data_IF_882189342095
#
_entry.id   IF_882189342095
#
_cell.length_a   1.000
_cell.length_b   1.000
_cell.length_c   1.000
_cell.angle_alpha   90.00
_cell.angle_beta   90.00
_cell.angle_gamma   90.00
#
_symmetry.space_group_name_H-M   'P 1'
#
loop_
_entity.id
_entity.type
_entity.pdbx_description
1 polymer ?
#
# COMPACT_ATOMS: atom_id res chain seq x y z
N UNK A 1 40.06 -40.43 30.98
CA UNK A 1 39.62 -40.34 30.04
C UNK A 1 38.41 -39.09 30.92
N UNK A 2 38.65 -38.26 31.00
CA UNK A 2 37.93 -36.96 32.04
C UNK A 2 37.78 -35.56 31.29
N UNK A 3 38.99 -35.40 30.54
CA UNK A 3 39.48 -34.10 30.26
C UNK A 3 38.94 -33.63 29.33
N UNK A 4 37.65 -34.43 28.27
CA UNK A 4 37.74 -34.14 27.02
C UNK A 4 36.03 -33.59 26.92
N UNK A 5 35.19 -34.01 27.95
CA UNK A 5 34.01 -33.53 28.22
C UNK A 5 33.58 -31.78 28.54
N UNK A 6 34.81 -31.75 29.58
CA UNK A 6 34.47 -30.48 29.98
C UNK A 6 34.98 -29.30 29.06
N UNK A 7 35.60 -29.52 27.97
CA UNK A 7 35.88 -28.71 26.84
C UNK A 7 34.87 -28.17 25.39
N UNK A 8 34.02 -29.35 25.74
CA UNK A 8 32.46 -29.43 24.56
C UNK A 8 31.56 -28.42 25.72
N UNK A 9 31.61 -28.54 26.70
CA UNK A 9 30.26 -27.33 27.65
C UNK A 9 30.49 -26.51 27.32
N UNK A 10 32.53 -25.87 27.56
CA UNK A 10 32.23 -24.47 27.50
C UNK A 10 32.32 -23.78 25.98
N UNK A 11 32.74 -25.05 25.13
CA UNK A 11 32.30 -24.21 23.79
C UNK A 11 31.03 -23.79 23.38
N UNK A 12 30.40 -24.80 23.90
CA UNK A 12 28.66 -24.52 23.73
C UNK A 12 28.03 -23.46 24.52
N UNK A 13 28.31 -23.26 26.01
CA UNK A 13 28.20 -21.98 26.39
C UNK A 13 28.35 -20.59 25.79
N UNK A 14 30.24 -21.12 25.45
CA UNK A 14 30.13 -19.37 24.48
C UNK A 14 29.54 -18.95 22.79
N UNK A 15 29.02 -20.28 22.47
CA UNK A 15 27.89 -19.74 20.96
C UNK A 15 27.01 -19.64 21.69
N UNK A 16 26.24 -20.08 22.56
CA UNK A 16 25.29 -19.69 23.03
C UNK A 16 25.29 -18.23 23.77
N UNK A 17 26.11 -17.64 24.15
CA UNK A 17 26.06 -16.43 24.85
C UNK A 17 26.96 -15.53 24.13
N UNK A 18 26.97 -15.92 22.76
CA UNK A 18 27.24 -15.10 21.63
C UNK A 18 25.88 -14.94 20.36
N UNK A 19 25.32 -15.76 20.76
CA UNK A 19 23.50 -15.87 19.82
C UNK A 19 22.74 -14.59 20.70
N UNK A 20 23.03 -14.58 22.10
CA UNK A 20 22.41 -13.82 22.97
C UNK A 20 22.75 -12.24 23.16
N UNK A 21 23.74 -11.99 22.47
CA UNK A 21 24.52 -10.72 22.12
C UNK A 21 24.25 -9.98 20.45
N UNK A 22 23.54 -11.02 19.76
CA UNK A 22 22.59 -10.89 18.44
C UNK A 22 21.30 -9.92 18.75
N UNK A 23 20.75 -9.43 19.38
CA UNK A 23 19.66 -8.45 19.88
C UNK A 23 19.94 -7.55 19.18
N UNK A 24 19.06 -7.33 17.84
CA UNK A 24 19.20 -6.17 16.98
C UNK A 24 19.36 -5.16 17.78
N UNK A 25 20.24 -4.54 17.55
CA UNK A 25 20.47 -3.20 17.98
C UNK A 25 19.59 -2.34 17.35
N UNK A 26 18.48 -2.13 17.98
CA UNK A 26 17.28 -1.23 17.75
C UNK A 26 17.95 -0.46 17.19
N UNK A 27 17.76 0.16 15.78
CA UNK A 27 18.79 1.31 15.13
C UNK A 27 17.82 2.49 16.27
N UNK A 28 18.49 3.26 17.32
CA UNK A 28 18.10 4.22 17.85
C UNK A 28 17.38 5.28 17.45
N UNK A 29 16.12 5.61 16.83
CA UNK A 29 15.63 6.84 16.08
C UNK A 29 16.16 8.11 16.32
N UNK A 30 17.25 8.53 15.14
CA UNK A 30 17.58 9.73 15.29
C UNK A 30 16.80 10.34 15.56
N UNK A 31 16.94 11.35 17.05
CA UNK A 31 16.29 12.56 17.36
C UNK A 31 14.65 12.90 17.50
N UNK A 32 14.24 13.09 16.28
CA UNK A 32 12.82 13.03 16.55
C UNK A 32 11.57 12.36 16.12
N UNK A 33 11.12 12.40 17.77
CA UNK A 33 9.86 11.65 17.75
C UNK A 33 9.02 11.99 17.14
N UNK A 34 8.44 11.03 16.58
CA UNK A 34 6.80 10.81 15.39
C UNK A 34 5.79 11.57 16.38
N UNK A 35 5.00 12.55 16.03
CA UNK A 35 4.00 13.28 16.51
C UNK A 35 2.86 12.78 15.91
N UNK A 36 2.15 12.68 17.13
CA UNK A 36 0.05 12.35 17.07
C UNK A 36 -0.45 12.93 15.61
N UNK A 37 -0.78 12.20 14.35
CA UNK A 37 -1.21 12.86 13.31
C UNK A 37 -2.99 12.92 13.97
N UNK A 38 -3.62 14.05 13.68
CA UNK A 38 -4.85 14.04 13.89
C UNK A 38 -5.73 14.53 12.56
N UNK A 39 -6.37 13.50 11.78
CA UNK A 39 -6.80 14.03 10.56
C UNK A 39 -8.41 14.13 10.89
N UNK A 40 -9.06 15.42 10.79
CA UNK A 40 -9.98 15.22 10.86
C UNK A 40 -11.44 14.39 9.77
N UNK A 41 -12.61 14.19 9.90
CA UNK A 41 -13.65 13.83 8.36
C UNK A 41 -13.43 14.77 7.56
N UNK A 42 -13.47 14.59 6.48
CA UNK A 42 -13.74 14.87 5.49
C UNK A 42 -14.73 14.53 4.10
N UNK A 43 -15.65 15.11 4.04
CA UNK A 43 -16.89 14.37 3.11
C UNK A 43 -16.30 14.59 1.72
N UNK A 44 -14.84 14.75 1.20
CA UNK A 44 -14.39 14.64 0.26
C UNK A 44 -13.06 13.58 0.12
N UNK A 45 -12.91 12.88 1.53
CA UNK A 45 -12.03 11.80 1.88
C UNK A 45 -10.87 12.75 1.41
N UNK A 46 -9.21 12.01 1.65
CA UNK A 46 -8.25 12.53 1.52
C UNK A 46 -7.29 11.93 2.20
N UNK A 47 -5.83 12.19 2.14
CA UNK A 47 -4.70 11.40 2.98
C UNK A 47 -4.96 11.97 4.40
N UNK A 48 -5.06 10.96 5.08
CA UNK A 48 -5.14 11.02 6.84
C UNK A 48 -3.59 10.42 7.23
N UNK A 49 -2.64 10.02 6.74
CA UNK A 49 -1.37 10.11 7.04
C UNK A 49 -0.46 9.52 5.93
N UNK A 50 0.57 10.84 6.14
CA UNK A 50 1.02 10.42 4.93
C UNK A 50 2.58 10.42 4.83
N UNK A 51 3.39 9.94 4.10
CA UNK A 51 4.43 9.41 4.39
C UNK A 51 5.80 10.06 5.08
N UNK A 52 6.06 11.03 5.71
CA UNK A 52 6.74 11.77 5.67
C UNK A 52 6.54 11.40 7.70
N UNK A 53 4.78 11.47 7.91
CA UNK A 53 4.62 11.22 9.18
C UNK A 53 4.78 9.88 10.14
N UNK A 54 4.86 8.53 8.82
CA UNK A 54 5.55 7.31 9.42
C UNK A 54 6.83 7.03 8.93
N UNK A 55 7.84 7.48 8.43
CA UNK A 55 9.27 7.75 8.14
C UNK A 55 9.44 6.65 7.09
N UNK A 56 8.19 6.86 6.28
CA UNK A 56 7.95 6.00 5.05
C UNK A 56 7.34 4.60 5.19
N UNK A 57 7.38 4.56 6.54
CA UNK A 57 6.61 2.91 6.80
C UNK A 57 5.23 2.91 6.32
N UNK A 58 4.32 3.86 5.61
CA UNK A 58 3.06 3.52 5.22
C UNK A 58 2.26 5.04 4.93
N UNK A 59 1.17 5.09 4.27
CA UNK A 59 0.46 6.40 4.31
C UNK A 59 -1.29 5.29 4.55
N UNK A 60 -1.81 6.71 4.40
CA UNK A 60 -3.35 6.36 4.57
C UNK A 60 -3.59 7.48 3.98
N UNK A 61 -5.31 6.75 3.39
CA UNK A 61 -6.20 7.60 1.85
C UNK A 61 -7.07 7.17 2.78
N UNK A 62 -8.39 8.11 2.39
CA UNK A 62 -9.57 7.93 2.73
C UNK A 62 -9.80 8.14 1.36
N UNK A 63 -10.39 6.92 0.75
CA UNK A 63 -11.34 7.60 -0.71
C UNK A 63 -12.40 7.50 -0.60
N UNK A 64 -13.29 8.23 -1.50
CA UNK A 64 -14.96 8.51 -1.41
C UNK A 64 -15.43 8.00 -2.86
N UNK A 65 -16.01 6.82 -3.42
CA UNK A 65 -15.86 6.43 -4.75
C UNK A 65 -17.36 6.13 -4.90
N UNK A 66 -17.87 7.12 -6.41
CA UNK A 66 -19.02 7.32 -6.50
C UNK A 66 -19.97 5.92 -7.20
N UNK A 67 -21.10 5.85 -7.35
CA UNK A 67 -21.61 4.51 -8.02
C UNK A 67 -21.05 3.87 -8.93
N UNK A 68 -20.78 3.07 -9.23
CA UNK A 68 -20.74 2.45 -10.60
C UNK A 68 -19.55 2.63 -11.02
N UNK A 69 -18.42 3.44 -10.13
CA UNK A 69 -16.51 3.92 -10.47
C UNK A 69 -15.87 2.94 -9.84
N UNK A 70 -14.83 3.16 -10.47
CA UNK A 70 -13.63 3.18 -9.53
C UNK A 70 -11.89 2.68 -10.17
N UNK A 71 -10.97 2.57 -10.30
CA UNK A 71 -9.67 2.64 -10.62
C UNK A 71 -9.97 1.95 -12.04
N UNK A 72 -8.66 2.08 -12.67
CA UNK A 72 -8.59 1.16 -13.79
C UNK A 72 -8.02 -0.06 -13.25
N UNK A 73 -7.87 -1.18 -13.68
CA UNK A 73 -6.99 -2.33 -13.24
C UNK A 73 -5.23 -1.88 -13.06
N UNK A 74 -4.47 -1.84 -12.55
CA UNK A 74 -3.61 -1.54 -11.93
C UNK A 74 -2.72 -2.63 -11.35
N UNK A 75 -1.40 -2.30 -11.13
CA UNK A 75 -0.49 -3.24 -10.08
C UNK A 75 0.81 -1.88 -9.47
N UNK A 76 1.07 -2.09 -8.18
CA UNK A 76 2.32 -1.99 -7.79
C UNK A 76 3.58 -2.60 -7.90
N UNK A 77 4.31 -2.19 -8.03
CA UNK A 77 5.54 -3.02 -7.93
C UNK A 77 6.83 -2.55 -6.71
N UNK A 78 5.95 -1.80 -5.85
CA UNK A 78 6.39 -1.16 -5.03
C UNK A 78 6.13 -1.53 -3.50
N UNK A 79 4.66 -0.88 -3.65
CA UNK A 79 3.61 -1.20 -2.42
C UNK A 79 3.15 -2.21 -2.42
N UNK A 80 2.40 -2.38 -1.71
CA UNK A 80 1.04 -3.26 -0.87
C UNK A 80 0.27 -2.36 -0.78
N UNK A 81 -1.09 -2.75 -1.19
CA UNK A 81 -1.99 -1.75 -0.63
C UNK A 81 -3.42 -3.37 0.37
N UNK A 82 -3.65 -2.44 2.02
CA UNK A 82 -4.58 -2.82 2.49
C UNK A 82 -5.92 -1.99 2.18
N UNK A 83 -7.07 -2.39 2.24
CA UNK A 83 -8.21 -1.66 2.03
C UNK A 83 -9.68 -2.28 3.25
N UNK A 84 -9.83 -0.84 3.84
CA UNK A 84 -10.59 -1.24 5.36
C UNK A 84 -11.88 -0.29 4.59
N UNK A 85 -13.11 -1.44 4.55
CA UNK A 85 -14.23 -0.86 4.36
C UNK A 85 -15.06 -0.38 5.36
N UNK A 86 -15.64 1.44 5.39
CA UNK A 86 -16.44 2.24 5.77
C UNK A 86 -17.59 2.29 5.76
N UNK A 87 -17.89 2.52 4.22
CA UNK A 87 -19.05 2.82 4.20
C UNK A 87 -19.85 1.54 2.55
N UNK A 88 -20.81 1.28 2.47
CA UNK A 88 -20.97 1.07 0.98
C UNK A 88 -20.83 -0.37 0.21
N UNK A 89 -21.08 -0.59 -0.38
CA UNK A 89 -20.99 -2.26 -1.18
C UNK A 89 -19.84 -1.83 -2.18
N UNK A 90 -18.71 -3.06 -2.07
CA UNK A 90 -17.76 -3.08 -3.13
C UNK A 90 -17.87 -4.37 -3.95
N UNK A 91 -17.15 -4.30 -5.18
CA UNK A 91 -16.50 -5.47 -5.72
C UNK A 91 -15.13 -5.25 -5.92
N UNK A 92 -14.36 -6.18 -5.38
CA UNK A 92 -12.74 -5.81 -5.72
C UNK A 92 -12.00 -7.16 -6.30
N UNK A 93 -11.67 -7.05 -7.35
CA UNK A 93 -10.74 -7.80 -8.56
C UNK A 93 -9.26 -7.83 -7.97
N UNK A 94 -8.62 -9.10 -7.29
CA UNK A 94 -7.37 -8.97 -6.61
C UNK A 94 -6.64 -10.38 -6.99
N UNK A 95 -5.74 -10.05 -8.26
CA UNK A 95 -5.31 -11.31 -9.41
C UNK A 95 -6.96 -12.08 -9.73
N UNK A 96 -6.75 -13.42 -9.64
CA UNK A 96 -8.13 -14.03 -10.05
C UNK A 96 -9.01 -13.88 -9.22
N UNK A 97 -8.85 -13.30 -7.84
CA UNK A 97 -10.33 -13.70 -7.39
C UNK A 97 -11.03 -12.13 -8.00
N UNK A 98 -12.63 -12.80 -7.48
CA UNK A 98 -13.93 -11.57 -7.50
C UNK A 98 -14.03 -11.76 -5.87
N UNK A 99 -13.89 -10.14 -5.11
CA UNK A 99 -14.29 -10.62 -3.65
C UNK A 99 -15.68 -9.51 -3.97
N UNK A 100 -16.88 -9.50 -3.15
CA UNK A 100 -17.57 -8.62 -2.63
C UNK A 100 -17.21 -8.28 -0.64
N UNK A 101 -17.26 -6.66 -0.92
CA UNK A 101 -16.87 -6.36 0.67
C UNK A 101 -18.14 -5.74 0.50
N UNK A 102 -17.90 -5.54 1.94
CA UNK A 102 -18.75 -4.50 2.69
C UNK A 102 -18.48 -3.93 3.93
N UNK A 103 -19.24 -2.63 4.83
CA UNK A 103 -18.46 -2.18 5.89
C UNK A 103 -17.51 -3.19 6.82
N UNK A 104 -16.88 -2.78 7.22
CA UNK A 104 -16.02 -3.77 8.45
C UNK A 104 -14.99 -5.19 7.95
N UNK A 105 -14.84 -5.26 6.82
CA UNK A 105 -14.23 -6.07 5.54
C UNK A 105 -12.99 -5.12 5.39
N UNK A 106 -12.30 -6.25 5.58
CA UNK A 106 -10.14 -5.88 5.10
C UNK A 106 -9.94 -6.71 3.88
N UNK A 107 -9.48 -6.27 2.46
CA UNK A 107 -8.75 -6.74 1.72
C UNK A 107 -7.10 -6.47 1.59
N UNK A 108 -6.61 -7.30 1.10
CA UNK A 108 -5.09 -6.78 1.12
C UNK A 108 -4.80 -7.24 -0.21
N UNK A 109 -4.59 -6.43 -0.92
CA UNK A 109 -3.87 -6.61 -2.49
C UNK A 109 -2.41 -6.37 -2.34
N UNK A 110 -1.45 -7.52 -2.35
CA UNK A 110 -0.28 -7.82 -2.51
C UNK A 110 0.69 -7.09 -3.74
N UNK A 111 1.73 -6.78 -3.39
CA UNK A 111 2.91 -6.13 -4.66
C UNK A 111 2.68 -7.26 -6.16
N UNK A 112 2.92 -6.58 -6.95
CA UNK A 112 2.72 -7.09 -8.42
C UNK A 112 1.62 -8.02 -8.44
N UNK A 113 0.26 -8.03 -7.89
CA UNK A 113 -0.60 -8.58 -8.06
C UNK A 113 -1.91 -7.53 -8.69
N UNK A 114 -1.65 -7.58 -9.96
CA UNK A 114 -3.20 -6.78 -10.42
C UNK A 114 -4.70 -6.77 -9.61
N UNK A 115 -4.64 -5.45 -9.40
CA UNK A 115 -6.06 -4.98 -8.78
C UNK A 115 -6.62 -4.11 -9.01
N UNK A 116 -7.97 -3.80 -9.08
CA UNK A 116 -9.43 -2.79 -8.99
C UNK A 116 -10.33 -3.24 -7.89
N UNK A 117 -11.08 -2.22 -7.83
CA UNK A 117 -12.72 -2.37 -7.30
C UNK A 117 -13.65 -1.38 -7.91
N UNK A 118 -14.51 -1.70 -7.41
CA UNK A 118 -16.10 -0.53 -8.14
C UNK A 118 -16.78 -0.59 -6.87
N UNK A 119 -17.25 0.12 -6.85
CA UNK A 119 -18.55 0.57 -5.99
C UNK A 119 -19.83 0.30 -6.61
N UNK A 120 -20.09 -1.10 -6.15
CA UNK A 120 -21.51 -1.88 -6.96
C UNK A 120 -23.18 -1.27 -6.10
N UNK A 121 -22.63 -0.19 -5.06
CA UNK A 121 -23.75 0.19 -4.67
C UNK A 121 -24.70 1.51 -5.33
N UNK A 122 -25.77 1.90 -5.28
CA UNK A 122 -26.61 2.97 -5.36
C UNK A 122 -26.00 4.37 -4.91
N UNK A 123 -25.36 4.53 -3.44
CA UNK A 123 -24.89 5.50 -3.14
C UNK A 123 -23.27 5.66 -3.10
N UNK A 124 -22.87 6.91 -3.22
CA UNK A 124 -21.17 6.68 -2.71
C UNK A 124 -20.55 5.77 -1.23
N UNK A 125 -20.10 5.28 -1.81
CA UNK A 125 -18.86 4.49 -0.81
C UNK A 125 -17.80 5.08 -0.11
N UNK A 126 -17.23 4.62 1.19
CA UNK A 126 -16.12 5.19 1.59
C UNK A 126 -15.12 3.87 2.00
N UNK A 127 -13.59 3.77 1.57
CA UNK A 127 -12.89 3.23 2.30
C UNK A 127 -11.36 3.87 2.61
N UNK A 128 -10.56 3.04 3.84
CA UNK A 128 -9.35 3.21 3.70
C UNK A 128 -8.37 2.74 3.18
N UNK A 129 -7.37 2.99 2.55
CA UNK A 129 -6.33 2.11 1.76
C UNK A 129 -5.40 2.64 2.63
N UNK A 130 -4.69 1.71 3.13
CA UNK A 130 -3.38 1.47 3.86
C UNK A 130 -2.20 1.10 2.59
N UNK A 131 -1.28 2.08 2.64
CA UNK A 131 -0.15 1.43 1.35
C UNK A 131 1.32 1.98 1.95
N UNK A 132 2.20 0.47 1.97
CA UNK A 132 2.97 -0.11 2.31
C UNK A 132 3.85 0.01 1.18
N UNK A 133 5.36 0.38 1.49
CA UNK A 133 6.02 1.47 2.19
C UNK A 133 5.17 2.75 1.19
N UNK A 134 4.88 4.11 2.29
CA UNK A 134 4.48 5.40 2.13
C UNK A 134 5.36 5.64 0.90
N UNK A 135 4.77 6.88 0.23
CA UNK A 135 5.35 7.54 -1.19
C UNK A 135 4.16 7.92 -2.24
N UNK A 136 3.50 6.96 -2.09
CA UNK A 136 2.09 6.81 -3.60
C UNK A 136 1.37 8.32 -3.62
N UNK A 137 1.34 9.52 -2.50
CA UNK A 137 1.06 10.63 -2.55
C UNK A 137 1.76 11.68 -3.03
N UNK A 138 2.85 11.19 -3.63
CA UNK A 138 4.06 12.20 -4.72
C UNK A 138 3.20 11.82 -6.01
N UNK A 139 2.92 10.16 -6.08
CA UNK A 139 2.11 10.33 -7.48
C UNK A 139 1.16 10.99 -8.26
N UNK A 140 0.06 10.86 -6.70
CA UNK A 140 -1.05 11.89 -6.87
C UNK A 140 -0.90 13.04 -7.30
N UNK A 141 -0.14 14.11 -6.31
CA UNK A 141 0.86 15.31 -6.62
C UNK A 141 1.01 15.86 -8.08
N UNK A 142 1.92 14.88 -8.46
CA UNK A 142 2.80 15.23 -9.90
C UNK A 142 1.41 14.85 -11.12
N UNK A 143 1.16 13.58 -10.85
CA UNK A 143 -0.42 13.30 -12.07
C UNK A 143 -1.43 14.42 -12.16
N UNK A 144 -1.58 15.41 -10.88
CA UNK A 144 -2.33 16.53 -10.53
C UNK A 144 -1.34 17.80 -11.91
N UNK A 145 -0.67 17.66 -11.61
CA UNK A 145 0.84 18.79 -11.69
C UNK A 145 0.37 18.62 -13.12
N UNK A 146 0.68 16.97 -13.56
CA UNK A 146 0.88 16.97 -15.55
C UNK A 146 -0.14 17.21 -15.95
N UNK A 147 -1.35 16.90 -15.53
CA UNK A 147 -2.84 17.36 -15.84
C UNK A 147 -3.05 18.82 -16.10
N UNK A 148 -2.79 19.42 -15.22
CA UNK A 148 -2.50 20.84 -15.46
C UNK A 148 -2.09 21.53 -16.47
N UNK A 149 -0.81 21.22 -16.59
CA UNK A 149 0.47 21.41 -17.49
C UNK A 149 0.05 20.62 -18.80
N UNK A 150 -0.23 19.48 -19.15
CA UNK A 150 -0.78 18.66 -20.16
C UNK A 150 -1.88 17.75 -19.92
N UNK A 151 -2.83 18.34 -20.37
CA UNK A 151 -4.38 18.30 -20.50
C UNK A 151 -4.60 16.51 -21.07
N UNK A 152 -5.01 15.40 -20.30
CA UNK A 152 -5.49 14.38 -21.68
C UNK A 152 -5.81 14.04 -22.52
N UNK A 153 -6.51 14.88 -22.86
CA UNK A 153 -6.47 15.44 -24.39
C UNK A 153 -4.90 15.36 -25.66
N UNK A 154 -4.35 16.60 -25.18
CA UNK A 154 -3.15 16.57 -25.12
C UNK A 154 -2.04 15.23 -25.89
N UNK A 155 -1.69 15.41 -27.26
CA UNK A 155 -1.39 14.42 -27.57
C UNK A 155 0.02 13.89 -27.13
N UNK A 156 0.67 14.70 -26.41
CA UNK A 156 2.18 14.02 -25.41
C UNK A 156 1.25 13.12 -24.46
N UNK A 157 0.15 13.66 -23.91
CA UNK A 157 -0.04 13.17 -22.20
C UNK A 157 0.01 11.65 -22.25
N UNK A 158 -0.42 10.46 -23.01
CA UNK A 158 0.09 9.19 -22.81
C UNK A 158 1.47 8.93 -22.63
N UNK A 159 2.25 9.68 -23.36
CA UNK A 159 4.06 9.49 -23.22
C UNK A 159 4.24 9.92 -21.94
N UNK A 160 3.94 11.09 -21.81
CA UNK A 160 4.47 11.52 -20.36
C UNK A 160 3.90 11.02 -18.95
N UNK A 161 2.39 11.01 -19.17
CA UNK A 161 1.84 9.86 -18.15
C UNK A 161 2.31 8.24 -17.77
N UNK A 162 2.32 7.47 -19.25
CA UNK A 162 3.04 6.57 -18.83
C UNK A 162 4.64 6.45 -18.28
N UNK A 163 5.45 7.29 -18.07
CA UNK A 163 7.03 8.14 -17.97
C UNK A 163 6.83 7.98 -16.45
N UNK A 164 5.51 8.72 -15.80
CA UNK A 164 5.27 9.03 -14.28
C UNK A 164 4.95 7.93 -14.07
N UNK A 165 4.09 6.85 -14.47
CA UNK A 165 3.78 5.32 -13.97
C UNK A 165 4.81 4.58 -13.56
N UNK A 166 5.69 4.53 -14.65
CA UNK A 166 7.11 3.84 -14.41
C UNK A 166 7.78 4.31 -13.44
N UNK A 167 8.14 6.07 -12.97
CA UNK A 167 8.93 6.38 -11.95
C UNK A 167 8.30 5.78 -11.02
N UNK A 168 7.04 5.91 -10.65
CA UNK A 168 6.58 5.49 -9.15
C UNK A 168 6.53 3.80 -9.44
N UNK A 169 6.26 2.71 -10.25
CA UNK A 169 6.05 1.42 -10.32
C UNK A 169 5.13 0.92 -10.43
N UNK A 170 4.10 1.93 -11.08
CA UNK A 170 2.60 1.63 -11.59
C UNK A 170 2.91 1.20 -12.83
N UNK A 171 1.90 0.28 -12.90
CA UNK A 171 1.59 -0.67 -14.21
C UNK A 171 -0.02 -0.22 -14.64
N UNK A 172 -0.75 -0.22 -15.36
CA UNK A 172 -2.04 -0.06 -15.56
C UNK A 172 -2.28 -0.37 -16.83
N UNK A 173 -3.17 -1.44 -17.14
CA UNK A 173 -3.75 -2.81 -18.09
C UNK A 173 -4.73 -3.20 -18.08
N UNK A 174 -5.88 -2.78 -19.46
CA UNK A 174 -7.29 -3.23 -19.68
C UNK A 174 -7.14 -4.83 -20.05
N UNK A 175 -5.81 -5.54 -20.42
CA UNK A 175 -5.41 -6.86 -21.08
C UNK A 175 -5.70 -7.65 -19.90
N UNK A 176 -5.50 -7.41 -18.38
CA UNK A 176 -6.19 -8.26 -17.22
C UNK A 176 -7.16 -8.83 -17.10
N UNK A 177 -7.56 -9.82 -17.60
CA UNK A 177 -8.71 -10.77 -17.33
C UNK A 177 -8.54 -11.31 -16.00
N UNK A 178 -9.38 -10.59 -15.27
CA UNK A 178 -10.01 -11.01 -14.38
C UNK A 178 -11.10 -11.76 -14.19
N UNK A 179 -10.93 -13.45 -14.54
CA UNK A 179 -11.43 -14.54 -15.19
C UNK A 179 -12.61 -14.81 -13.60
N UNK A 180 -14.05 -14.64 -13.64
CA UNK A 180 -14.75 -15.06 -12.92
C UNK A 180 -14.11 -16.47 -12.39
N UNK A 181 -14.01 -16.89 -11.14
CA UNK A 181 -14.22 -18.36 -10.78
C UNK A 181 -15.51 -19.19 -11.19
N UNK A 182 -15.08 -20.18 -11.47
CA UNK A 182 -16.67 -21.05 -12.14
C UNK A 182 -17.16 -21.32 -10.96
#
# INVERSE_FOLDING_TARGET
>A
MIAWKSLQLLLLCAILAAWSNAQAQEAKPNGSQLQPVYSPSNPKGGWKVKTQETRGAYSVLESVVQPSTGPEPHRHSREEEGFYILEGQYEFRVGTQVIKAGPGDFLFAPRNIPHTYKNVGTTPSRHLTIISPGGLESFFAERAALQKETPPSHPEYPAKYKALQEKYGLEYSTEWQFSPRP
#
